data_IF_490931625127
#
_entry.id   IF_490931625127
#
_cell.length_a   1.000
_cell.length_b   1.000
_cell.length_c   1.000
_cell.angle_alpha   90.00
_cell.angle_beta   90.00
_cell.angle_gamma   90.00
#
_symmetry.space_group_name_H-M   'P 1'
#
loop_
_entity.id
_entity.type
_entity.pdbx_description
1 polymer ?
#
# COMPACT_ATOMS: atom_id res chain seq x y z
N UNK A 1 16.38 9.00 62.43
CA UNK A 1 15.97 7.72 61.80
C UNK A 1 17.39 7.57 61.23
N UNK A 2 18.07 6.62 61.64
CA UNK A 2 19.03 6.29 61.50
C UNK A 2 19.10 4.94 60.29
N UNK A 3 18.61 5.12 58.81
CA UNK A 3 18.92 4.06 57.57
C UNK A 3 20.22 3.99 57.47
N UNK A 4 20.88 3.01 56.77
CA UNK A 4 22.04 2.67 56.12
C UNK A 4 22.18 3.38 54.48
N UNK A 5 23.41 3.80 53.94
CA UNK A 5 23.32 4.17 52.72
C UNK A 5 22.36 3.00 52.01
N UNK A 6 22.65 1.44 52.30
CA UNK A 6 22.36 0.41 51.72
C UNK A 6 20.70 0.13 51.61
N UNK A 7 20.28 0.56 53.36
CA UNK A 7 18.67 0.13 52.63
C UNK A 7 17.92 1.72 51.97
N UNK A 8 18.79 2.57 51.75
CA UNK A 8 17.81 3.95 51.59
C UNK A 8 18.16 3.33 49.86
N UNK A 9 19.35 2.93 49.18
CA UNK A 9 19.39 2.62 48.01
C UNK A 9 18.67 1.35 47.45
N UNK A 10 18.58 0.46 48.34
CA UNK A 10 17.43 -0.76 47.95
C UNK A 10 16.02 -0.33 47.87
N UNK A 11 15.86 0.69 49.07
CA UNK A 11 14.03 1.35 48.96
C UNK A 11 13.98 2.37 47.67
N UNK A 12 15.42 3.10 47.09
CA UNK A 12 14.90 3.71 45.97
C UNK A 12 14.84 2.44 44.67
N UNK A 13 15.40 1.59 44.44
CA UNK A 13 15.64 0.72 43.55
C UNK A 13 13.87 -0.52 43.63
N UNK A 14 13.52 -0.48 44.84
CA UNK A 14 12.10 -1.40 44.75
C UNK A 14 11.05 -0.32 44.31
N UNK A 15 11.30 1.61 45.04
CA UNK A 15 10.31 2.02 44.16
C UNK A 15 10.50 2.12 42.86
N UNK A 16 11.49 2.73 42.06
CA UNK A 16 11.41 2.89 40.88
C UNK A 16 11.25 1.28 40.19
N UNK A 17 11.68 0.72 40.53
CA UNK A 17 11.18 -0.99 39.72
C UNK A 17 9.52 -1.08 39.65
N UNK A 18 8.45 -0.55 40.95
CA UNK A 18 7.08 -0.72 41.15
C UNK A 18 6.63 0.55 40.20
N UNK A 19 7.48 1.58 40.20
CA UNK A 19 6.50 2.81 39.38
C UNK A 19 6.87 2.01 37.87
N UNK A 20 8.14 1.57 37.88
CA UNK A 20 7.96 1.01 35.73
C UNK A 20 7.39 0.03 35.83
N UNK A 21 6.64 -0.80 36.53
CA UNK A 21 5.47 -1.87 36.44
C UNK A 21 4.40 -1.63 36.56
N UNK A 22 3.92 -0.35 36.41
CA UNK A 22 2.82 0.24 36.97
C UNK A 22 1.96 0.58 35.51
N UNK A 23 0.34 0.29 35.66
CA UNK A 23 -0.32 0.55 34.60
C UNK A 23 0.27 2.04 34.06
N UNK A 24 0.22 2.85 34.89
CA UNK A 24 -0.02 4.32 35.01
C UNK A 24 1.17 5.33 35.29
N UNK A 25 2.65 5.28 35.12
CA UNK A 25 3.60 5.82 36.52
C UNK A 25 4.27 6.62 35.84
N UNK A 26 5.30 7.28 36.92
CA UNK A 26 6.24 8.51 35.82
C UNK A 26 7.59 7.74 35.17
N UNK A 27 7.84 6.82 35.42
CA UNK A 27 8.82 6.20 35.29
C UNK A 27 8.59 5.11 34.09
N UNK A 28 7.41 5.08 33.23
CA UNK A 28 6.80 3.94 32.42
C UNK A 28 7.26 4.62 31.07
N UNK A 29 8.16 4.10 30.45
CA UNK A 29 8.95 4.84 29.26
C UNK A 29 7.37 4.53 28.00
N UNK A 30 7.53 5.78 27.35
CA UNK A 30 6.62 5.59 26.40
C UNK A 30 6.80 4.62 25.28
N UNK A 31 5.65 3.70 24.64
CA UNK A 31 6.18 2.65 23.48
C UNK A 31 7.49 3.38 22.36
N UNK A 32 6.69 4.18 22.03
CA UNK A 32 7.63 5.23 21.34
C UNK A 32 8.71 6.32 21.51
N UNK A 33 9.23 5.85 22.80
CA UNK A 33 10.45 6.54 23.67
C UNK A 33 11.53 5.90 22.84
N UNK A 34 12.46 6.80 22.78
CA UNK A 34 13.98 6.39 22.44
C UNK A 34 14.78 6.81 23.53
N UNK A 35 15.63 5.88 24.12
CA UNK A 35 16.26 5.58 25.56
C UNK A 35 17.28 5.08 25.19
N UNK A 36 18.03 6.59 26.35
CA UNK A 36 19.77 6.83 26.11
C UNK A 36 19.98 6.12 27.39
N UNK A 37 21.39 5.00 27.65
CA UNK A 37 21.98 5.10 28.57
C UNK A 37 22.82 5.57 28.59
N UNK A 38 22.60 6.59 29.83
CA UNK A 38 24.01 7.48 29.92
C UNK A 38 24.82 7.57 31.28
N UNK A 39 24.53 5.72 31.87
CA UNK A 39 25.02 5.81 32.97
C UNK A 39 26.71 5.54 32.52
N UNK A 40 27.57 5.19 31.39
CA UNK A 40 28.82 5.07 31.53
C UNK A 40 29.56 6.00 30.67
N UNK A 41 28.72 7.15 30.15
CA UNK A 41 28.83 8.60 29.16
C UNK A 41 29.61 9.78 29.59
N UNK A 42 30.43 10.42 28.57
CA UNK A 42 30.15 11.50 29.34
C UNK A 42 29.05 12.73 28.62
N UNK A 43 28.81 14.26 29.07
CA UNK A 43 28.09 14.95 28.32
C UNK A 43 28.49 15.07 26.82
N UNK A 44 29.80 14.48 26.05
CA UNK A 44 29.72 14.95 24.93
C UNK A 44 29.20 13.99 23.92
N UNK A 45 29.52 12.62 24.80
CA UNK A 45 28.89 11.12 23.77
C UNK A 45 27.40 10.89 24.01
N UNK A 46 26.66 11.42 24.82
CA UNK A 46 25.65 11.86 25.14
C UNK A 46 24.61 12.72 23.88
N UNK A 47 25.49 13.51 23.98
CA UNK A 47 25.16 14.90 23.18
C UNK A 47 25.57 14.40 21.69
N UNK A 48 26.37 13.55 21.17
CA UNK A 48 26.61 13.10 19.68
C UNK A 48 25.45 11.94 19.74
N UNK A 49 24.79 10.93 20.27
CA UNK A 49 24.20 10.03 20.35
C UNK A 49 22.42 10.64 20.11
N UNK A 50 22.16 11.86 20.71
CA UNK A 50 21.44 12.04 20.46
C UNK A 50 21.11 13.07 19.41
N UNK A 51 22.47 13.68 18.51
CA UNK A 51 22.39 14.69 17.68
C UNK A 51 22.05 13.33 16.20
N UNK A 52 22.96 12.13 16.66
CA UNK A 52 22.50 10.88 15.23
C UNK A 52 21.29 10.46 15.70
N UNK A 53 20.64 10.40 16.92
CA UNK A 53 19.52 10.07 16.40
C UNK A 53 18.03 11.17 15.45
N UNK A 54 17.91 12.58 16.05
CA UNK A 54 17.77 13.68 15.38
C UNK A 54 18.11 13.44 13.97
N UNK A 55 19.38 13.68 13.78
CA UNK A 55 19.69 13.79 11.92
C UNK A 55 19.44 12.46 11.54
N UNK A 56 18.96 11.34 11.94
CA UNK A 56 18.21 10.26 11.36
C UNK A 56 16.52 10.21 11.27
N UNK A 57 16.31 10.86 12.58
CA UNK A 57 14.87 11.15 12.27
C UNK A 57 14.48 12.31 11.31
N UNK A 58 15.28 13.39 11.23
CA UNK A 58 15.14 14.79 10.23
C UNK A 58 15.30 13.69 8.79
N UNK A 59 16.10 12.81 8.38
CA UNK A 59 16.43 12.57 7.02
C UNK A 59 14.85 11.85 7.08
N UNK A 60 14.13 10.48 8.16
CA UNK A 60 13.14 9.76 8.01
C UNK A 60 12.06 10.93 7.41
N UNK A 61 11.97 11.79 8.35
CA UNK A 61 10.79 12.73 7.83
C UNK A 61 10.78 13.53 6.50
N UNK A 62 11.99 13.70 5.91
CA UNK A 62 12.43 14.29 4.49
C UNK A 62 12.44 13.27 3.56
N UNK A 63 12.43 12.34 3.59
CA UNK A 63 12.02 11.00 2.69
C UNK A 63 10.08 10.82 2.76
N UNK A 64 9.84 10.98 3.83
CA UNK A 64 8.53 10.67 4.05
C UNK A 64 7.77 11.42 3.36
N UNK A 65 7.71 13.27 3.21
CA UNK A 65 7.59 13.78 3.08
C UNK A 65 7.62 14.05 1.48
N UNK A 66 8.87 13.27 0.46
CA UNK A 66 9.51 13.01 -0.57
C UNK A 66 8.34 12.24 -1.20
N UNK A 67 8.43 10.71 -0.48
CA UNK A 67 7.55 9.46 -0.78
C UNK A 67 6.27 10.22 -1.20
N UNK A 68 5.54 10.72 0.17
CA UNK A 68 3.85 11.18 0.42
C UNK A 68 3.51 12.53 -0.90
N UNK A 69 4.53 13.14 -1.30
CA UNK A 69 4.30 14.35 -1.97
C UNK A 69 3.72 13.73 -3.67
N UNK A 70 2.40 14.63 -3.36
CA UNK A 70 1.38 14.25 -4.69
C UNK A 70 2.10 15.83 -5.86
N UNK A 71 2.09 15.15 -6.87
CA UNK A 71 2.34 16.43 -8.24
C UNK A 71 1.31 16.77 -8.43
N UNK A 72 0.83 17.81 -8.67
CA UNK A 72 0.28 18.66 -9.37
C UNK A 72 -0.22 18.37 -10.54
N UNK A 73 -1.57 18.10 -11.55
CA UNK A 73 -1.86 17.81 -12.49
C UNK A 73 -1.70 19.05 -13.86
N UNK A 74 -0.57 18.99 -13.70
CA UNK A 74 0.15 20.28 -14.68
C UNK A 74 -0.20 19.26 -16.67
N UNK A 75 -0.21 20.29 -17.58
CA UNK A 75 -0.28 20.03 -18.86
C UNK A 75 0.81 19.25 -19.21
N UNK A 76 2.10 19.60 -18.59
CA UNK A 76 3.15 19.05 -18.99
C UNK A 76 3.08 17.56 -18.22
N UNK A 77 2.93 17.47 -17.25
CA UNK A 77 2.89 15.95 -16.18
C UNK A 77 2.02 15.19 -16.57
N UNK A 78 1.11 15.75 -17.58
CA UNK A 78 -0.05 14.76 -18.44
C UNK A 78 0.49 14.09 -19.50
N UNK A 79 1.37 15.21 -20.73
CA UNK A 79 2.01 14.57 -21.83
C UNK A 79 3.34 13.63 -20.93
N UNK A 80 4.07 13.69 -20.12
CA UNK A 80 5.02 13.38 -19.76
C UNK A 80 4.24 11.52 -19.45
N UNK A 81 3.08 11.55 -18.49
CA UNK A 81 2.27 10.25 -17.97
C UNK A 81 1.97 9.41 -19.20
N UNK A 82 1.66 10.31 -20.29
CA UNK A 82 0.77 9.86 -21.81
C UNK A 82 2.23 9.09 -22.44
N UNK A 83 2.71 10.20 -22.54
CA UNK A 83 4.03 9.65 -23.17
C UNK A 83 4.61 8.51 -22.77
N UNK A 84 4.92 8.64 -21.91
CA UNK A 84 5.30 7.14 -20.08
C UNK A 84 4.36 5.61 -20.93
N UNK A 85 3.02 6.28 -20.98
CA UNK A 85 2.22 5.18 -21.15
C UNK A 85 2.20 4.18 -22.43
N UNK A 86 2.69 5.41 -23.29
CA UNK A 86 2.47 5.02 -24.75
C UNK A 86 3.82 4.04 -24.91
N UNK A 87 5.17 4.58 -24.51
CA UNK A 87 6.11 3.73 -24.84
C UNK A 87 6.73 2.54 -23.66
N UNK A 88 5.82 2.60 -22.69
CA UNK A 88 6.14 1.13 -22.21
C UNK A 88 5.33 0.49 -22.50
N UNK A 89 3.70 1.02 -23.07
CA UNK A 89 3.33 -0.03 -23.66
C UNK A 89 3.80 -0.63 -25.19
N UNK A 90 4.44 0.03 -25.71
CA UNK A 90 5.35 -0.66 -27.11
C UNK A 90 5.88 -1.16 -26.79
N UNK A 91 7.09 -0.78 -25.58
CA UNK A 91 8.08 -2.13 -25.27
C UNK A 91 7.33 -3.23 -24.48
N UNK A 92 6.16 -3.04 -23.95
CA UNK A 92 5.47 -4.19 -23.02
C UNK A 92 4.85 -5.15 -24.60
N UNK A 93 4.50 -4.81 -25.28
CA UNK A 93 3.98 -5.78 -26.63
C UNK A 93 4.84 -6.17 -27.23
N UNK A 94 6.20 -5.80 -27.25
CA UNK A 94 7.44 -6.38 -28.30
C UNK A 94 7.97 -7.48 -26.99
N UNK A 95 8.12 -6.89 -25.63
CA UNK A 95 9.17 -8.11 -25.04
C UNK A 95 7.66 -9.32 -24.66
N UNK A 96 6.60 -8.72 -24.32
CA UNK A 96 5.70 -10.18 -24.13
C UNK A 96 4.30 -9.65 -25.23
N UNK A 97 4.00 -10.66 -25.07
CA UNK A 97 2.40 -11.37 -26.08
C UNK A 97 1.22 -10.86 -25.20
N UNK A 98 0.90 -10.07 -25.06
CA UNK A 98 -0.36 -9.02 -23.88
C UNK A 98 -1.25 -9.49 -25.11
N UNK A 99 -2.35 -10.20 -24.05
CA UNK A 99 -3.56 -10.45 -24.76
C UNK A 99 -4.87 -9.71 -23.87
N UNK A 100 -5.59 -9.19 -24.18
CA UNK A 100 -6.51 -8.19 -23.48
C UNK A 100 -8.19 -9.48 -23.80
N UNK A 101 -8.63 -9.81 -22.79
CA UNK A 101 -9.64 -10.73 -22.90
C UNK A 101 -10.67 -9.83 -21.94
N UNK A 102 -11.96 -9.18 -22.38
CA UNK A 102 -12.82 -8.28 -21.74
C UNK A 102 -12.52 -7.23 -21.60
N UNK A 103 -11.52 -7.11 -22.14
CA UNK A 103 -11.35 -4.82 -22.12
C UNK A 103 -12.46 -4.06 -22.29
N UNK A 104 -13.25 -4.41 -22.38
CA UNK A 104 -14.57 -3.92 -23.22
C UNK A 104 -15.22 -3.47 -21.43
N UNK A 105 -15.40 -4.42 -20.84
CA UNK A 105 -15.77 -4.51 -19.09
C UNK A 105 -15.52 -3.37 -18.22
N UNK A 106 -14.25 -2.79 -18.95
CA UNK A 106 -13.96 -1.32 -18.05
C UNK A 106 -14.92 -0.38 -18.87
N UNK A 107 -16.06 0.41 -18.18
CA UNK A 107 -16.55 1.44 -18.72
C UNK A 107 -15.81 2.64 -19.07
N UNK A 108 -16.10 3.10 -20.16
CA UNK A 108 -15.35 4.31 -20.97
C UNK A 108 -16.55 5.64 -20.15
N UNK A 109 -17.21 5.35 -19.20
CA UNK A 109 -17.73 6.59 -18.47
C UNK A 109 -16.82 7.38 -17.41
N UNK A 110 -17.35 8.15 -17.04
CA UNK A 110 -16.72 9.06 -16.00
C UNK A 110 -17.10 8.25 -14.73
N UNK A 111 -17.28 7.74 -14.15
CA UNK A 111 -17.37 7.09 -13.06
C UNK A 111 -16.32 6.26 -12.78
N UNK A 112 -15.99 6.11 -11.06
CA UNK A 112 -14.80 5.61 -10.61
C UNK A 112 -14.83 4.16 -10.51
N UNK A 113 -14.01 3.50 -10.52
CA UNK A 113 -14.19 1.89 -10.27
C UNK A 113 -12.78 1.26 -9.53
N UNK A 114 -12.96 0.61 -9.09
CA UNK A 114 -11.93 -0.34 -8.29
C UNK A 114 -11.27 -1.23 -9.39
N UNK A 115 -10.05 -1.51 -10.09
CA UNK A 115 -9.48 -3.06 -10.75
C UNK A 115 -8.72 -4.07 -9.23
N UNK A 116 -9.11 -4.72 -9.48
CA UNK A 116 -9.32 -5.87 -8.29
C UNK A 116 -8.26 -7.01 -9.41
N UNK A 117 -6.84 -7.14 -9.24
CA UNK A 117 -6.09 -8.35 -9.62
C UNK A 117 -5.70 -9.35 -9.06
N UNK A 118 -5.32 -10.57 -9.23
CA UNK A 118 -4.32 -11.49 -8.42
C UNK A 118 -2.93 -11.15 -9.09
N UNK A 119 -1.99 -10.91 -8.18
CA UNK A 119 -0.46 -10.95 -8.49
C UNK A 119 0.54 -11.84 -8.22
N UNK A 120 1.11 -12.40 -9.83
CA UNK A 120 1.65 -12.86 -10.11
C UNK A 120 3.41 -12.58 -10.23
N UNK A 121 3.49 -11.01 -10.45
CA UNK A 121 4.87 -10.38 -10.73
C UNK A 121 4.89 -9.06 -10.48
N UNK A 122 6.40 -8.22 -10.36
CA UNK A 122 6.17 -6.96 -10.29
C UNK A 122 5.68 -6.08 -11.82
N UNK A 123 5.74 -6.56 -12.63
CA UNK A 123 4.99 -6.32 -13.80
C UNK A 123 4.01 -6.47 -14.23
N UNK A 124 2.75 -6.76 -13.13
CA UNK A 124 1.21 -6.92 -13.05
C UNK A 124 0.78 -5.21 -13.57
N UNK A 125 1.18 -4.84 -12.82
CA UNK A 125 0.71 -3.45 -12.73
C UNK A 125 0.65 -2.80 -14.03
N UNK A 126 1.97 -2.56 -14.12
CA UNK A 126 2.37 -1.81 -15.41
C UNK A 126 1.21 -2.78 -16.75
N UNK A 127 1.19 -3.96 -16.73
CA UNK A 127 0.68 -4.84 -17.69
C UNK A 127 -0.85 -3.68 -17.82
N UNK A 128 -1.91 -3.95 -16.62
CA UNK A 128 -2.96 -3.36 -16.33
C UNK A 128 -2.81 -1.96 -16.52
N UNK A 129 -2.10 -0.92 -16.61
CA UNK A 129 -1.82 0.17 -16.59
C UNK A 129 -1.39 0.79 -18.07
N UNK A 130 -1.21 -0.05 -18.82
CA UNK A 130 -0.70 -0.15 -19.92
C UNK A 130 -1.74 -0.84 -21.17
N UNK A 131 -2.52 -1.72 -20.64
CA UNK A 131 -3.24 -2.28 -21.32
C UNK A 131 -5.01 -1.78 -21.03
N UNK A 132 -4.63 -0.70 -20.00
CA UNK A 132 -6.28 -0.04 -20.20
C UNK A 132 -6.46 0.98 -21.03
N UNK A 133 -7.89 1.13 -21.47
CA UNK A 133 -8.72 2.02 -21.74
C UNK A 133 -8.67 3.53 -21.38
N UNK A 134 -8.52 3.28 -20.02
CA UNK A 134 -8.36 4.12 -18.87
C UNK A 134 -6.92 4.14 -18.12
N UNK A 135 -6.86 5.41 -17.47
CA UNK A 135 -5.64 5.07 -16.56
C UNK A 135 -5.91 4.94 -15.56
N UNK A 136 -5.72 3.96 -15.33
CA UNK A 136 -5.77 3.18 -13.39
C UNK A 136 -4.25 3.81 -12.50
N UNK A 137 -4.78 4.16 -11.90
CA UNK A 137 -3.23 4.36 -10.55
C UNK A 137 -3.62 3.08 -9.29
N UNK A 138 -2.46 2.75 -9.16
CA UNK A 138 -2.23 1.63 -8.53
C UNK A 138 -1.78 2.26 -7.29
N UNK A 139 -1.47 1.41 -6.01
CA UNK A 139 -0.90 1.59 -4.69
C UNK A 139 0.32 0.46 -4.62
N UNK A 140 1.85 0.93 -4.42
CA UNK A 140 2.61 0.55 -4.47
C UNK A 140 4.11 0.71 -3.20
N UNK A 141 4.35 -0.28 -2.57
CA UNK A 141 5.02 -0.14 -1.05
C UNK A 141 5.78 1.32 -1.31
N UNK A 142 5.91 1.62 0.08
CA UNK A 142 6.53 3.04 0.19
C UNK A 142 8.02 3.18 -0.60
N UNK A 143 8.84 2.11 0.14
CA UNK A 143 10.38 2.08 -0.09
C UNK A 143 10.80 1.73 -1.38
N UNK A 144 9.65 1.56 -2.61
CA UNK A 144 10.36 1.58 -4.03
C UNK A 144 10.29 3.68 -4.79
N UNK A 145 9.76 4.26 -3.46
CA UNK A 145 10.23 5.74 -3.77
C UNK A 145 11.42 6.05 -3.49
N UNK A 146 12.13 5.74 -2.53
CA UNK A 146 13.31 6.13 -2.07
C UNK A 146 14.26 5.84 -3.64
N UNK A 147 14.07 5.20 -4.39
CA UNK A 147 15.19 5.37 -5.58
C UNK A 147 14.86 6.72 -6.49
N UNK A 148 15.45 7.39 -6.94
CA UNK A 148 15.48 8.59 -7.42
C UNK A 148 14.44 8.38 -8.86
N UNK A 149 15.22 7.35 -9.87
CA UNK A 149 14.27 6.89 -11.09
C UNK A 149 12.63 6.23 -10.89
N UNK A 150 13.09 5.30 -9.95
CA UNK A 150 11.24 4.54 -9.61
C UNK A 150 10.43 6.06 -8.93
N UNK A 151 10.78 6.55 -7.87
CA UNK A 151 9.95 7.97 -7.24
C UNK A 151 10.09 8.90 -8.79
N UNK A 152 10.28 9.52 -9.43
CA UNK A 152 10.46 9.90 -10.52
C UNK A 152 9.16 9.14 -11.18
N UNK A 153 9.44 8.09 -11.67
CA UNK A 153 8.15 7.54 -12.54
C UNK A 153 6.48 6.66 -12.03
N UNK A 154 7.08 6.64 -10.71
CA UNK A 154 5.63 6.63 -9.61
C UNK A 154 5.01 8.02 -9.61
N UNK A 155 5.34 8.84 -9.25
CA UNK A 155 4.79 10.31 -9.06
C UNK A 155 4.19 10.76 -10.51
N UNK A 156 4.59 10.43 -11.86
CA UNK A 156 3.75 10.54 -13.37
C UNK A 156 3.07 9.80 -12.89
N UNK A 157 3.07 8.83 -12.52
CA UNK A 157 1.79 7.20 -12.89
C UNK A 157 1.32 7.76 -11.39
N UNK A 158 0.93 9.10 -11.02
CA UNK A 158 0.16 8.96 -9.64
C UNK A 158 -0.01 7.97 -8.65
N UNK A 159 1.31 6.76 -8.25
CA UNK A 159 1.02 5.58 -7.91
C UNK A 159 0.91 6.25 -6.05
N UNK A 160 -0.59 5.19 -5.58
CA UNK A 160 -0.08 6.07 -4.62
C UNK A 160 0.68 5.40 -3.17
N UNK A 161 1.95 5.53 -2.33
CA UNK A 161 2.50 4.93 -2.12
C UNK A 161 1.66 4.25 -0.45
N UNK A 162 2.21 3.07 -0.29
CA UNK A 162 1.54 2.26 0.81
C UNK A 162 2.02 1.81 1.95
N UNK A 163 2.91 2.13 2.93
CA UNK A 163 3.09 0.95 3.96
C UNK A 163 2.65 -0.15 4.41
N UNK A 164 3.03 -1.46 3.88
CA UNK A 164 2.51 -2.51 3.98
C UNK A 164 2.58 -3.10 5.80
N UNK A 165 3.62 -2.20 6.79
CA UNK A 165 3.96 -2.65 7.85
C UNK A 165 3.08 -2.24 8.69
N UNK A 166 2.39 -1.16 8.37
CA UNK A 166 1.51 -0.57 9.13
C UNK A 166 0.24 -0.14 9.05
N UNK A 167 -0.86 -0.20 9.53
CA UNK A 167 -2.14 0.24 9.18
C UNK A 167 -2.31 1.97 8.46
N UNK A 168 -1.99 1.87 7.32
CA UNK A 168 -1.61 3.28 6.29
C UNK A 168 -2.83 4.10 5.90
N UNK A 169 -3.05 4.58 7.21
CA UNK A 169 -4.39 5.57 6.94
C UNK A 169 -4.46 6.40 5.96
N UNK A 170 -2.96 6.92 5.82
CA UNK A 170 -2.87 7.71 4.74
C UNK A 170 -3.18 7.47 2.95
N UNK A 171 -2.60 6.27 3.35
CA UNK A 171 -3.02 5.49 1.64
C UNK A 171 -4.13 5.19 1.40
N UNK A 172 -5.37 4.79 2.74
CA UNK A 172 -6.23 4.64 2.31
C UNK A 172 -7.54 6.10 2.39
N UNK A 173 -6.76 6.68 2.82
CA UNK A 173 -7.73 8.43 2.57
C UNK A 173 -7.41 9.09 1.02
N UNK A 174 -6.24 8.78 0.58
CA UNK A 174 -5.66 9.08 -0.81
C UNK A 174 -6.56 8.18 -1.75
N UNK A 175 -6.54 6.55 -1.54
CA UNK A 175 -7.34 6.05 -2.43
C UNK A 175 -8.92 5.99 -2.62
N UNK A 176 -9.60 6.90 -1.76
CA UNK A 176 -11.06 7.06 -1.28
C UNK A 176 -11.01 8.37 -2.48
N UNK A 177 -10.06 9.35 -1.88
CA UNK A 177 -10.35 10.63 -2.63
C UNK A 177 -9.91 10.75 -4.15
N UNK A 178 -9.67 9.70 -4.53
CA UNK A 178 -9.18 9.30 -6.04
C UNK A 178 -10.59 8.74 -6.95
N UNK A 179 -11.27 7.38 -5.77
CA UNK A 179 -12.14 7.39 -6.45
C UNK A 179 -13.07 8.29 -6.20
N UNK A 180 -13.47 9.08 -5.21
CA UNK A 180 -14.59 10.37 -5.24
C UNK A 180 -14.15 11.28 -6.17
N UNK A 181 -13.11 11.00 -6.82
CA UNK A 181 -12.85 11.98 -7.90
C UNK A 181 -12.82 11.32 -9.45
N UNK A 182 -13.72 10.21 -9.65
CA UNK A 182 -14.01 9.49 -10.67
C UNK A 182 -12.79 8.82 -11.11
N UNK A 183 -11.48 8.30 -10.75
CA UNK A 183 -10.14 7.64 -10.93
C UNK A 183 -10.65 6.39 -10.53
N UNK A 184 -9.55 5.44 -11.68
CA UNK A 184 -9.77 3.86 -11.57
C UNK A 184 -8.52 3.42 -10.58
N UNK A 185 -8.83 3.08 -9.44
CA UNK A 185 -7.85 2.47 -8.38
C UNK A 185 -7.80 0.98 -8.84
N UNK A 186 -6.59 0.96 -9.10
CA UNK A 186 -5.93 -0.62 -8.74
C UNK A 186 -5.39 -1.38 -7.75
N UNK A 187 -6.08 -2.17 -7.46
CA UNK A 187 -5.56 -3.10 -5.98
C UNK A 187 -4.98 -4.40 -6.06
N UNK A 188 -4.21 -5.38 -5.59
CA UNK A 188 -3.90 -6.66 -5.47
C UNK A 188 -4.50 -6.86 -4.35
N UNK A 189 -5.36 -7.48 -4.06
CA UNK A 189 -5.88 -7.82 -2.70
C UNK A 189 -5.36 -9.06 -2.19
N UNK A 190 -4.70 -9.96 -2.29
CA UNK A 190 -3.32 -10.32 -1.86
C UNK A 190 -2.43 -9.84 -1.06
N UNK A 191 -2.06 -8.42 -1.70
CA UNK A 191 -1.59 -8.01 -0.72
C UNK A 191 0.46 -7.99 -1.00
N UNK A 192 0.41 -9.17 -1.30
CA UNK A 192 1.85 -9.42 -1.74
C UNK A 192 2.43 -10.65 -3.42
N UNK A 193 2.87 -10.35 -3.67
CA UNK A 193 3.19 -11.47 -5.13
C UNK A 193 3.06 -12.88 -4.55
N UNK A 194 2.02 -13.81 -5.18
CA UNK A 194 2.17 -14.91 -5.33
C UNK A 194 1.09 -15.51 -3.46
N UNK A 195 0.22 -14.14 -3.13
CA UNK A 195 -0.18 -14.77 -2.10
C UNK A 195 -1.19 -15.88 -2.58
N UNK A 196 -1.81 -15.90 -3.78
CA UNK A 196 -2.74 -17.17 -3.63
C UNK A 196 -1.80 -18.28 -3.69
N UNK A 197 -1.18 -18.45 -4.74
CA UNK A 197 0.35 -20.11 -4.40
C UNK A 197 0.74 -19.88 -2.43
N UNK A 198 0.66 -19.33 -2.07
CA UNK A 198 1.24 -19.19 -0.69
C UNK A 198 -0.01 -19.34 0.43
N UNK A 199 -1.62 -19.54 -0.02
CA UNK A 199 -2.48 -19.22 0.87
C UNK A 199 -2.79 -18.31 1.73
N UNK A 200 -1.92 -17.15 1.80
CA UNK A 200 -2.16 -15.81 2.21
C UNK A 200 -3.59 -15.09 2.87
N UNK A 201 -3.52 -14.77 4.05
CA UNK A 201 -5.21 -14.38 4.08
C UNK A 201 -5.58 -12.69 3.11
N UNK A 202 -6.12 -12.45 2.41
CA UNK A 202 -6.70 -11.97 1.31
C UNK A 202 -7.26 -10.16 2.46
N UNK A 203 -6.66 -9.28 2.28
CA UNK A 203 -6.67 -7.77 2.97
C UNK A 203 -8.06 -7.48 2.68
N UNK A 204 -8.93 -7.15 3.61
CA UNK A 204 -10.04 -6.31 3.51
C UNK A 204 -10.58 -5.33 2.37
N UNK A 205 -9.24 -4.54 2.63
CA UNK A 205 -9.04 -3.27 1.72
C UNK A 205 -9.97 -2.80 0.68
N UNK A 206 -9.63 -3.62 -0.05
CA UNK A 206 -10.76 -3.64 -1.49
C UNK A 206 -12.02 -3.62 -1.06
N UNK A 207 -12.87 -4.74 -0.77
CA UNK A 207 -13.74 -4.41 0.01
C UNK A 207 -14.50 -3.39 0.97
N UNK A 208 -13.82 -3.00 1.79
CA UNK A 208 -13.38 -1.77 2.30
C UNK A 208 -13.88 -0.50 1.59
N UNK A 209 -13.22 -0.60 0.85
CA UNK A 209 -13.31 0.70 -0.49
C UNK A 209 -14.48 0.56 -1.19
N UNK A 210 -14.56 -0.26 -1.83
CA UNK A 210 -15.86 -0.60 -2.32
C UNK A 210 -16.94 -0.29 -1.62
N UNK A 211 -17.29 -0.45 -0.45
CA UNK A 211 -18.69 -0.85 0.04
C UNK A 211 -18.46 1.10 0.89
N UNK A 212 -17.52 1.81 1.16
CA UNK A 212 -17.37 2.79 1.81
C UNK A 212 -17.50 3.96 0.62
N UNK A 213 -17.26 4.10 -1.02
CA UNK A 213 -17.51 4.78 -2.26
C UNK A 213 -18.21 4.52 -2.53
N UNK A 214 -19.26 3.39 -2.66
CA UNK A 214 -20.16 2.71 -3.66
C UNK A 214 -19.57 2.87 -4.83
N UNK A 215 -18.62 1.95 -5.03
CA UNK A 215 -17.73 1.90 -6.40
C UNK A 215 -17.76 0.29 -6.09
N UNK A 216 -18.05 0.49 -8.07
CA UNK A 216 -18.14 -1.52 -8.62
C UNK A 216 -16.93 -1.69 -8.42
N UNK A 217 -16.33 -3.06 -8.49
CA UNK A 217 -15.55 -3.84 -8.69
C UNK A 217 -15.06 -4.75 -9.44
N UNK A 218 -14.22 -4.26 -10.50
CA UNK A 218 -14.14 -5.14 -12.03
C UNK A 218 -12.71 -6.02 -11.50
N UNK A 219 -13.16 -7.31 -11.23
CA UNK A 219 -12.13 -8.59 -11.94
C UNK A 219 -11.04 -8.66 -12.44
N UNK A 220 -9.62 -8.98 -12.10
CA UNK A 220 -8.78 -9.62 -12.99
C UNK A 220 -8.27 -9.97 -12.67
N UNK A 221 -7.88 -11.30 -14.12
CA UNK A 221 -7.63 -13.07 -13.84
C UNK A 221 -6.25 -12.56 -14.92
N UNK A 222 -5.07 -12.76 -14.03
CA UNK A 222 -3.70 -12.39 -15.12
C UNK A 222 -3.51 -13.60 -14.99
N UNK A 223 -2.94 -14.41 -15.68
CA UNK A 223 -2.37 -15.49 -16.24
C UNK A 223 -1.13 -15.45 -17.04
N UNK A 224 -0.31 -16.46 -17.23
CA UNK A 224 1.20 -16.56 -17.99
C UNK A 224 2.07 -16.41 -17.21
N UNK A 225 3.08 -15.77 -17.68
CA UNK A 225 4.82 -15.42 -17.21
C UNK A 225 5.39 -14.43 -17.61
N UNK A 226 5.75 -13.08 -17.40
CA UNK A 226 6.64 -12.37 -17.70
C UNK A 226 8.17 -12.93 -18.49
N UNK A 227 8.48 -13.96 -19.27
CA UNK A 227 9.38 -14.05 -20.01
C UNK A 227 9.50 -13.64 -21.23
N UNK A 228 10.55 -13.21 -21.81
CA UNK A 228 10.69 -12.71 -23.22
C UNK A 228 9.96 -13.22 -24.04
N UNK A 229 9.14 -12.71 -24.92
CA UNK A 229 8.33 -13.74 -25.97
C UNK A 229 7.30 -14.55 -25.60
N UNK A 230 6.84 -14.38 -24.16
CA UNK A 230 5.50 -15.51 -23.36
C UNK A 230 4.67 -14.76 -23.62
N UNK A 231 3.33 -15.40 -23.95
CA UNK A 231 1.83 -14.57 -24.00
C UNK A 231 1.49 -14.55 -22.20
N UNK A 232 1.09 -13.57 -22.02
CA UNK A 232 0.55 -12.59 -20.83
C UNK A 232 -0.75 -12.42 -20.84
N UNK A 233 -2.06 -13.20 -20.65
CA UNK A 233 -3.19 -12.46 -20.45
C UNK A 233 -3.74 -11.76 -19.22
N UNK A 234 -5.17 -11.13 -19.54
CA UNK A 234 -5.45 -9.94 -18.87
C UNK A 234 -6.70 -10.08 -18.98
N UNK A 235 -7.54 -10.88 -17.93
CA UNK A 235 -8.75 -11.12 -18.50
C UNK A 235 -9.84 -10.57 -17.58
N UNK A 236 -10.49 -9.29 -18.24
CA UNK A 236 -11.30 -8.42 -17.32
C UNK A 236 -12.31 -9.20 -17.28
N UNK A 237 -13.17 -9.05 -15.96
CA UNK A 237 -14.56 -9.64 -15.69
C UNK A 237 -15.65 -8.16 -15.88
N UNK A 238 -16.71 -8.58 -15.66
CA UNK A 238 -17.75 -7.57 -15.41
C UNK A 238 -17.84 -7.06 -14.03
N UNK A 239 -18.21 -5.83 -14.48
CA UNK A 239 -18.13 -5.20 -12.71
C UNK A 239 -19.26 -5.44 -11.61
N UNK A 240 -18.86 -5.82 -10.53
CA UNK A 240 -19.06 -6.51 -9.63
C UNK A 240 -19.98 -5.58 -8.69
N UNK A 241 -21.31 -5.22 -8.42
CA UNK A 241 -21.66 -4.43 -7.81
C UNK A 241 -22.70 -5.27 -6.73
N UNK A 242 -22.08 -4.04 -5.42
CA UNK A 242 -22.35 -4.70 -3.98
C UNK A 242 -22.89 -3.55 -3.02
N UNK A 243 -24.08 -3.29 -3.91
CA UNK A 243 -25.23 -2.27 -3.54
C UNK A 243 -25.64 -2.62 -2.54
N UNK A 244 -26.38 -4.71 -2.33
CA UNK A 244 -26.95 -4.63 -0.75
C UNK A 244 -26.05 -4.88 0.40
N UNK A 245 -24.62 -4.59 0.07
CA UNK A 245 -24.02 -4.37 1.36
C UNK A 245 -23.53 -2.69 1.59
N UNK A 246 -23.70 -1.78 1.14
CA UNK A 246 -23.54 -0.43 1.33
C UNK A 246 -24.14 0.00 2.53
N UNK A 247 -23.16 0.76 3.72
CA UNK A 247 -23.54 1.17 4.67
C UNK A 247 -23.22 0.09 5.56
N UNK A 248 -22.71 -1.09 5.50
CA UNK A 248 -22.02 -1.84 6.31
C UNK A 248 -20.24 -2.53 6.10
N UNK A 249 -19.75 -0.97 5.75
CA UNK A 249 -18.40 -1.16 5.35
C UNK A 249 -17.38 -1.57 6.97
N UNK A 250 -18.12 -1.17 7.85
CA UNK A 250 -17.81 -1.88 9.31
C UNK A 250 -18.04 -3.13 9.98
N UNK A 251 -18.77 -4.18 9.19
CA UNK A 251 -19.03 -5.33 9.37
C UNK A 251 -17.86 -6.38 8.91
N UNK A 252 -17.19 -7.01 9.96
CA UNK A 252 -16.51 -7.66 9.12
C UNK A 252 -16.50 -8.84 8.60
N UNK A 253 -17.91 -9.39 8.60
CA UNK A 253 -18.27 -10.98 7.88
C UNK A 253 -19.28 -9.88 6.90
N UNK A 254 -19.42 -8.94 6.70
CA UNK A 254 -20.11 -8.40 5.29
C UNK A 254 -18.53 -8.08 4.39
N UNK A 255 -17.50 -7.40 4.97
CA UNK A 255 -16.12 -7.14 4.75
C UNK A 255 -15.30 -9.03 4.01
N UNK A 256 -15.43 -9.69 4.95
CA UNK A 256 -14.91 -10.75 4.66
C UNK A 256 -15.61 -11.68 3.17
N UNK A 257 -17.29 -11.63 3.04
CA UNK A 257 -17.75 -12.05 2.32
C UNK A 257 -17.74 -11.16 0.76
N UNK A 258 -17.63 -10.10 1.08
CA UNK A 258 -16.98 -9.35 -0.32
C UNK A 258 -16.10 -9.46 -1.01
N UNK A 259 -15.02 -9.28 -0.14
CA UNK A 259 -14.07 -10.12 -0.12
C UNK A 259 -13.69 -11.10 -0.92
N UNK A 260 -14.26 -11.94 -0.65
CA UNK A 260 -14.44 -13.96 -0.90
C UNK A 260 -15.24 -13.55 -2.47
N UNK A 261 -16.17 -13.12 -2.51
CA UNK A 261 -16.91 -12.35 -4.02
C UNK A 261 -16.22 -11.97 -4.62
N UNK A 262 -15.31 -10.92 -4.61
CA UNK A 262 -14.30 -10.41 -5.54
C UNK A 262 -13.28 -11.50 -6.25
N UNK A 263 -12.59 -12.20 -4.62
CA UNK A 263 -11.48 -13.38 -4.99
C UNK A 263 -12.38 -14.54 -5.94
N UNK A 264 -13.28 -15.14 -5.61
CA UNK A 264 -13.84 -16.08 -6.26
C UNK A 264 -13.79 -16.10 -8.18
N UNK A 265 -14.34 -14.76 -8.18
CA UNK A 265 -14.31 -13.83 -9.49
C UNK A 265 -12.56 -13.72 -10.12
N UNK A 266 -12.43 -13.47 -9.66
CA UNK A 266 -10.30 -13.46 -9.81
C UNK A 266 -9.78 -14.44 -10.46
N UNK A 267 -10.55 -16.18 -9.22
CA UNK A 267 -9.91 -17.05 -9.07
C UNK A 267 -10.52 -17.74 -10.67
N UNK A 268 -11.87 -17.91 -10.91
CA UNK A 268 -12.37 -18.06 -11.90
C UNK A 268 -11.41 -17.45 -13.15
N UNK A 269 -11.49 -16.15 -13.22
CA UNK A 269 -10.65 -15.45 -14.52
C UNK A 269 -9.39 -16.12 -14.85
N UNK A 270 -8.76 -16.42 -13.82
CA UNK A 270 -7.36 -17.38 -13.71
C UNK A 270 -7.63 -18.70 -14.29
N UNK A 271 -8.57 -19.42 -14.24
CA UNK A 271 -8.70 -20.80 -14.66
C UNK A 271 -9.45 -20.81 -15.57
N UNK A 272 -9.87 -20.08 -16.05
CA UNK A 272 -10.56 -19.82 -17.58
C UNK A 272 -9.80 -20.30 -18.40
N UNK A 273 -9.13 -21.68 -18.95
CA UNK A 273 -9.07 -21.74 -20.46
C UNK A 273 -8.83 -20.54 -21.77
N UNK A 274 -7.77 -20.56 -22.20
CA UNK A 274 -7.14 -19.58 -23.34
C UNK A 274 -6.75 -20.04 -24.69
#
# INVERSE_FOLDING_TARGET
IESTYEEVLESLKARDENDKNKTYGALKIAKDAIVIDSSKKNINEVVSEIEKIVKKKKKQIKLEEKIYKERPNTKLKMFERKFLIVFVHFLYRIIFRIENIGEKEIPKDNNSYIVCANHLNYLDAIAVITSSNRFVRFMCKSSMFENALFSWVLHIGDVIPINREKNDIEAMKRSIKALKNGEILGIFPEGTRKGMEKNLDVKNGAAFMALRTKVKVIPVGIQGTFKPFTKVYLNYGKPLDFSEYYGKEKDKDVLNKVTKQIMDNIIMLTNEKK
#
